data_IF_127719797535
#
_entry.id   IF_127719797535
#
_cell.length_a   1.000
_cell.length_b   1.000
_cell.length_c   1.000
_cell.angle_alpha   90.00
_cell.angle_beta   90.00
_cell.angle_gamma   90.00
#
_symmetry.space_group_name_H-M   'P 1'
#
loop_
_entity.id
_entity.type
_entity.pdbx_description
1 polymer ?
#
# COMPACT_ATOMS: atom_id res chain seq x y z
N UNK A 1 29.06 10.39 -8.90
CA UNK A 1 27.35 10.64 -8.96
C UNK A 1 27.03 9.77 -7.91
N UNK A 2 26.66 10.32 -6.85
CA UNK A 2 26.34 9.58 -5.61
C UNK A 2 24.62 9.11 -6.16
N UNK A 3 24.09 8.32 -5.32
CA UNK A 3 22.89 7.62 -5.47
C UNK A 3 22.39 8.33 -4.33
N UNK A 4 21.70 9.50 -4.28
CA UNK A 4 20.57 10.15 -3.60
C UNK A 4 19.67 9.46 -2.75
N UNK A 5 18.64 8.27 -3.36
CA UNK A 5 17.83 7.82 -2.39
C UNK A 5 18.37 7.28 -1.24
N UNK A 6 19.54 6.33 -1.39
CA UNK A 6 20.25 5.84 -0.17
C UNK A 6 20.54 6.63 1.20
N UNK A 7 21.08 7.95 0.81
CA UNK A 7 21.11 8.51 1.72
C UNK A 7 20.72 8.87 3.21
N UNK A 8 21.15 8.66 4.10
CA UNK A 8 20.32 8.02 4.98
C UNK A 8 19.79 9.39 6.03
N UNK A 9 18.67 8.92 6.46
CA UNK A 9 17.77 10.98 6.80
C UNK A 9 18.77 11.37 8.11
N UNK A 10 19.40 10.84 8.99
CA UNK A 10 20.03 11.32 9.75
C UNK A 10 20.84 12.59 8.91
N UNK A 11 21.48 12.44 7.70
CA UNK A 11 22.68 12.99 6.96
C UNK A 11 21.70 14.24 6.10
N UNK A 12 20.51 13.70 6.06
CA UNK A 12 19.68 15.07 4.64
C UNK A 12 20.05 16.34 5.79
N UNK A 13 20.24 16.37 6.76
CA UNK A 13 20.32 18.05 7.59
C UNK A 13 21.78 18.67 7.03
N UNK A 14 22.56 17.77 6.28
CA UNK A 14 24.12 18.53 6.19
C UNK A 14 23.94 19.40 4.50
N UNK A 15 22.65 19.00 3.67
CA UNK A 15 22.49 19.66 2.51
C UNK A 15 21.73 20.86 2.81
N UNK A 16 22.32 22.28 2.64
CA UNK A 16 21.92 23.31 2.68
C UNK A 16 21.41 24.23 1.44
N UNK A 17 20.09 25.14 1.19
CA UNK A 17 20.18 25.61 0.43
C UNK A 17 21.75 26.65 0.28
N UNK A 18 21.89 27.16 -0.54
CA UNK A 18 22.49 28.61 -1.08
C UNK A 18 22.26 29.71 -0.03
N UNK A 19 23.11 30.70 0.18
CA UNK A 19 23.07 31.89 1.21
C UNK A 19 21.74 32.76 0.24
N UNK A 20 21.10 33.17 1.19
CA UNK A 20 19.70 33.78 0.65
C UNK A 20 18.72 33.26 -0.24
N UNK A 21 18.46 31.70 0.14
CA UNK A 21 17.96 30.73 -0.30
C UNK A 21 17.08 30.17 0.57
N UNK A 22 16.14 29.45 0.39
CA UNK A 22 15.21 28.58 1.42
C UNK A 22 14.72 27.30 0.44
N UNK A 23 15.08 26.41 0.87
CA UNK A 23 14.71 25.03 0.26
C UNK A 23 13.05 24.49 0.43
N UNK A 24 12.57 24.70 -0.45
CA UNK A 24 10.87 23.94 0.11
C UNK A 24 10.57 22.32 -0.82
N UNK A 25 10.58 21.96 0.05
CA UNK A 25 9.79 20.36 0.41
C UNK A 25 8.75 20.13 -0.13
N UNK A 26 8.12 19.26 -1.49
CA UNK A 26 6.94 18.96 -1.42
C UNK A 26 6.62 17.51 -1.38
N UNK A 27 5.95 16.55 -0.79
CA UNK A 27 5.65 15.25 -0.74
C UNK A 27 4.46 14.95 -0.86
N UNK A 28 3.87 13.62 -1.75
CA UNK A 28 2.52 13.29 -1.69
C UNK A 28 2.30 12.11 -0.74
N UNK A 29 0.82 12.92 0.19
CA UNK A 29 0.66 12.31 1.37
C UNK A 29 -0.05 10.91 0.75
N UNK A 30 0.69 10.10 1.06
CA UNK A 30 -0.18 8.49 0.97
C UNK A 30 -0.11 8.26 -0.73
N UNK A 31 0.35 8.72 -1.38
CA UNK A 31 0.04 8.47 -2.97
C UNK A 31 0.19 6.93 -3.15
N UNK A 32 0.41 5.85 -2.96
CA UNK A 32 0.82 4.84 -3.54
C UNK A 32 -0.74 3.91 -3.46
N UNK A 33 -1.67 4.41 -1.79
CA UNK A 33 -2.86 4.29 -1.39
C UNK A 33 -3.81 4.60 -2.29
N UNK A 34 -3.48 6.10 -2.81
CA UNK A 34 -4.89 6.68 -2.98
C UNK A 34 -4.76 6.10 -4.72
N UNK A 35 -3.47 5.96 -5.81
CA UNK A 35 -3.32 5.53 -6.55
C UNK A 35 -4.12 3.74 -6.65
N UNK A 36 -3.57 3.15 -5.49
CA UNK A 36 -4.05 1.95 -5.63
C UNK A 36 -5.59 1.71 -5.51
N UNK A 37 -6.30 2.46 -4.99
CA UNK A 37 -7.94 3.01 -4.32
C UNK A 37 -8.02 3.23 -5.81
N UNK A 38 -7.99 4.16 -7.17
CA UNK A 38 -8.14 4.02 -8.08
C UNK A 38 -7.81 3.98 -8.73
N UNK A 39 -7.13 2.64 -9.16
CA UNK A 39 -6.77 1.73 -10.01
C UNK A 39 -7.89 0.35 -9.79
N UNK A 40 -7.93 0.27 -8.86
CA UNK A 40 -8.86 -0.58 -8.25
C UNK A 40 -10.34 -0.40 -8.46
N UNK A 41 -10.91 0.55 -8.09
CA UNK A 41 -11.99 1.58 -7.96
C UNK A 41 -12.43 0.77 -6.98
N UNK A 42 -11.85 1.09 -5.58
CA UNK A 42 -12.57 0.45 -4.89
C UNK A 42 -13.10 2.01 -3.83
N UNK A 43 -14.56 1.59 -4.03
CA UNK A 43 -15.34 2.19 -3.59
C UNK A 43 -15.29 2.87 -2.08
N UNK A 44 -15.08 2.04 -1.17
CA UNK A 44 -14.83 2.29 -0.22
C UNK A 44 -13.41 2.72 0.62
N UNK A 45 -12.50 2.68 0.16
CA UNK A 45 -11.11 3.68 0.14
C UNK A 45 -10.84 5.00 -0.68
N UNK A 46 -11.44 4.82 -1.75
CA UNK A 46 -12.04 6.13 -2.20
C UNK A 46 -12.79 7.09 -1.24
N UNK A 47 -14.28 6.54 -0.63
CA UNK A 47 -14.81 7.61 -0.16
C UNK A 47 -14.13 7.83 1.01
N UNK A 48 -13.34 6.65 1.85
CA UNK A 48 -12.55 7.17 3.21
C UNK A 48 -11.34 8.07 2.66
N UNK A 49 -10.57 8.32 1.52
CA UNK A 49 -9.84 9.19 1.16
C UNK A 49 -10.17 11.05 0.77
N UNK A 50 -11.76 11.01 -0.16
CA UNK A 50 -12.64 12.18 -0.47
C UNK A 50 -13.14 12.65 0.85
N UNK A 51 -13.57 11.54 2.28
CA UNK A 51 -13.80 12.65 3.15
C UNK A 51 -12.85 12.92 4.34
N UNK A 52 -11.51 12.87 3.45
CA UNK A 52 -10.32 13.21 4.44
C UNK A 52 -10.01 12.39 5.97
N UNK A 53 -10.76 11.05 5.59
CA UNK A 53 -10.35 10.22 6.97
C UNK A 53 -8.72 9.71 7.16
N UNK A 54 -8.20 9.46 8.49
CA UNK A 54 -6.94 8.75 8.17
C UNK A 54 -7.22 7.33 8.03
N UNK A 55 -7.08 6.67 6.53
CA UNK A 55 -7.21 5.25 6.22
C UNK A 55 -6.68 4.34 6.67
N UNK A 56 -5.26 4.75 7.40
CA UNK A 56 -4.92 3.47 7.89
C UNK A 56 -5.90 3.07 9.65
N UNK A 57 -5.97 4.34 10.41
CA UNK A 57 -7.23 4.58 11.35
C UNK A 57 -8.65 3.63 10.90
N UNK A 58 -9.22 4.22 9.67
CA UNK A 58 -10.06 3.62 8.88
C UNK A 58 -10.08 1.74 8.42
N UNK A 59 -9.17 1.48 8.23
CA UNK A 59 -8.69 0.18 8.21
C UNK A 59 -9.04 -0.38 9.43
N UNK A 60 -8.27 -0.13 10.60
CA UNK A 60 -8.24 -0.21 11.63
C UNK A 60 -9.48 -0.17 12.33
N UNK A 61 -10.78 0.33 12.29
CA UNK A 61 -11.91 0.14 12.38
C UNK A 61 -12.51 -0.78 11.99
N UNK A 62 -12.48 -1.35 10.74
CA UNK A 62 -13.18 -2.41 9.85
C UNK A 62 -12.77 -3.77 10.02
N UNK A 63 -11.11 -3.39 10.78
CA UNK A 63 -10.50 -5.10 10.75
C UNK A 63 -11.03 -5.70 12.66
N UNK A 64 -11.30 -4.17 13.01
CA UNK A 64 -11.08 -4.26 14.79
C UNK A 64 -12.72 -4.72 15.05
N UNK A 65 -13.84 -3.93 14.24
CA UNK A 65 -14.67 -3.64 14.56
C UNK A 65 -15.46 -2.31 15.53
N UNK A 66 -14.04 -1.95 16.06
CA UNK A 66 -14.14 -0.58 17.01
C UNK A 66 -14.82 0.51 16.06
N UNK A 67 -14.96 1.66 17.15
CA UNK A 67 -15.72 2.74 16.26
C UNK A 67 -14.24 3.20 15.48
N UNK A 68 -14.16 4.68 15.11
CA UNK A 68 -13.05 5.14 14.40
C UNK A 68 -12.50 6.22 15.49
N UNK A 69 -13.04 6.23 16.23
CA UNK A 69 -12.52 7.27 17.40
C UNK A 69 -11.75 6.61 18.37
N UNK A 70 -12.17 5.15 18.67
CA UNK A 70 -11.51 4.25 19.65
C UNK A 70 -10.27 3.52 19.42
N UNK A 71 -9.73 3.90 18.18
CA UNK A 71 -8.93 2.81 17.36
C UNK A 71 -7.43 3.58 18.00
N UNK A 72 -6.56 3.17 18.68
CA UNK A 72 -5.44 3.03 19.55
C UNK A 72 -4.26 3.37 18.29
N UNK A 73 -3.30 4.08 18.33
CA UNK A 73 -1.97 4.06 17.82
C UNK A 73 -1.38 2.68 17.33
N UNK A 74 -1.10 1.70 18.32
CA UNK A 74 -0.96 0.32 18.49
C UNK A 74 -1.80 -0.22 17.04
N UNK A 75 -3.47 0.05 17.15
CA UNK A 75 -4.13 -0.67 16.07
C UNK A 75 -3.78 0.51 14.64
N UNK A 76 -3.78 1.61 14.40
CA UNK A 76 -3.54 2.22 13.54
C UNK A 76 -1.92 1.54 13.00
N UNK A 77 -1.03 1.54 13.43
CA UNK A 77 0.18 1.00 12.95
C UNK A 77 0.32 -0.35 12.82
N UNK A 78 -0.96 -1.48 12.99
CA UNK A 78 -0.93 -2.63 12.73
C UNK A 78 -1.78 -2.53 11.68
N UNK A 79 -2.93 -1.83 10.73
CA UNK A 79 -3.41 -1.39 9.61
C UNK A 79 -2.42 -0.48 8.96
N UNK A 80 -1.27 -0.03 8.92
CA UNK A 80 -0.66 0.30 8.38
C UNK A 80 0.30 -1.06 7.47
N UNK A 81 0.86 -1.58 8.28
CA UNK A 81 1.49 -3.32 7.89
C UNK A 81 0.35 -3.79 7.44
N UNK A 82 -0.90 -4.08 7.87
CA UNK A 82 -1.48 -4.37 6.72
C UNK A 82 -2.08 -3.66 5.27
N UNK A 83 -2.53 -2.35 5.17
CA UNK A 83 -2.65 -1.82 3.85
C UNK A 83 -1.47 -2.06 3.08
N UNK A 84 0.29 -2.03 3.32
CA UNK A 84 0.46 -2.00 2.68
C UNK A 84 1.17 -3.07 2.59
N UNK A 85 1.11 -4.54 3.03
CA UNK A 85 1.41 -5.58 2.76
C UNK A 85 -0.09 -6.05 1.67
N UNK A 86 -0.95 -5.96 2.23
CA UNK A 86 -1.93 -6.42 1.35
C UNK A 86 -2.41 -5.98 0.08
N UNK A 87 -2.27 -4.97 -0.18
CA UNK A 87 -2.55 -4.31 -1.47
C UNK A 87 -1.52 -4.64 -2.91
N UNK A 88 -0.73 -5.14 -2.08
CA UNK A 88 0.56 -6.23 -2.85
C UNK A 88 0.95 -7.52 -2.85
N UNK A 89 -0.53 -7.73 -1.90
CA UNK A 89 -0.99 -9.42 -2.47
C UNK A 89 -0.13 -10.32 -1.55
N UNK A 90 0.69 -10.10 -0.40
CA UNK A 90 1.09 -10.78 0.18
C UNK A 90 0.07 -11.88 0.96
N UNK A 91 0.71 -13.15 1.16
CA UNK A 91 -0.38 -14.28 2.14
C UNK A 91 -0.63 -13.82 3.56
N UNK A 92 -1.01 -14.49 4.30
CA UNK A 92 -1.31 -14.18 5.73
C UNK A 92 -0.17 -14.88 6.46
N UNK A 93 0.65 -15.60 5.97
CA UNK A 93 2.26 -16.13 7.18
C UNK A 93 2.93 -14.94 6.40
N UNK A 94 3.38 -14.18 5.28
CA UNK A 94 3.60 -13.12 4.54
C UNK A 94 3.37 -12.08 5.72
N UNK A 95 2.23 -11.38 5.84
CA UNK A 95 1.74 -10.64 6.56
C UNK A 95 2.36 -10.35 7.82
N UNK A 96 2.22 -12.05 8.77
CA UNK A 96 2.87 -11.73 9.72
C UNK A 96 3.93 -11.53 10.24
N UNK A 97 4.74 -12.17 9.26
CA UNK A 97 6.41 -11.96 9.38
C UNK A 97 6.76 -10.21 8.14
N UNK A 98 5.77 -10.17 7.49
CA UNK A 98 5.69 -8.50 6.98
C UNK A 98 5.96 -7.46 8.63
N UNK A 99 4.94 -7.69 9.03
CA UNK A 99 4.11 -6.73 10.21
C UNK A 99 4.97 -6.57 11.10
N UNK A 100 5.86 -7.69 11.46
CA UNK A 100 6.95 -7.88 12.94
C UNK A 100 8.32 -6.94 12.22
N UNK A 101 8.94 -7.56 10.76
CA UNK A 101 10.11 -7.02 10.29
C UNK A 101 10.13 -5.39 9.93
N UNK A 102 8.93 -5.04 9.46
CA UNK A 102 8.73 -4.13 8.86
C UNK A 102 7.69 -2.80 9.43
N UNK A 103 7.18 -3.30 10.95
CA UNK A 103 6.59 -2.17 11.54
C UNK A 103 6.86 -2.76 13.05
N UNK A 104 7.32 -3.72 13.55
CA UNK A 104 7.44 -4.10 14.73
C UNK A 104 6.19 -4.50 15.37
N UNK A 105 5.49 -5.10 14.61
CA UNK A 105 3.98 -5.36 14.98
C UNK A 105 4.19 -6.90 15.36
N UNK A 106 3.86 -7.56 16.48
CA UNK A 106 3.83 -8.78 16.61
C UNK A 106 2.23 -9.46 16.41
N UNK A 107 1.62 -9.73 15.28
CA UNK A 107 0.72 -10.83 14.86
C UNK A 107 0.81 -12.17 14.87
N UNK A 108 -0.04 -12.89 15.63
CA UNK A 108 -0.52 -14.53 15.19
C UNK A 108 -0.70 -15.25 13.69
N UNK A 109 -0.13 -16.05 13.50
CA UNK A 109 -0.75 -16.73 11.82
C UNK A 109 -2.39 -16.63 11.50
N UNK A 110 -2.83 -16.78 13.24
CA UNK A 110 -4.36 -16.44 13.25
C UNK A 110 -4.93 -15.33 12.90
N UNK A 111 -4.51 -14.40 13.90
CA UNK A 111 -5.09 -13.23 13.23
C UNK A 111 -4.72 -12.54 11.68
N UNK A 112 -3.23 -13.07 11.35
CA UNK A 112 -3.05 -12.40 9.72
C UNK A 112 -4.04 -12.98 8.92
N UNK A 113 -4.41 -14.27 9.16
CA UNK A 113 -5.37 -14.82 8.46
C UNK A 113 -6.97 -14.09 8.43
N UNK A 114 -7.76 -13.29 9.62
CA UNK A 114 -8.79 -12.86 10.14
C UNK A 114 -8.82 -11.57 9.64
N UNK A 115 -7.49 -10.58 9.48
CA UNK A 115 -7.20 -9.54 8.94
C UNK A 115 -6.99 -9.48 7.05
N UNK A 116 -6.44 -10.74 7.24
CA UNK A 116 -6.44 -10.83 5.77
C UNK A 116 -8.13 -10.97 4.83
N UNK A 117 -8.86 -11.76 6.01
CA UNK A 117 -10.42 -12.09 5.18
C UNK A 117 -10.86 -10.72 5.32
N UNK A 118 -11.18 -10.18 6.44
CA UNK A 118 -11.28 -9.01 6.87
C UNK A 118 -11.28 -8.18 6.01
N UNK A 119 -9.93 -7.59 5.36
CA UNK A 119 -9.75 -6.70 4.36
C UNK A 119 -10.24 -6.96 3.17
N UNK A 120 -10.16 -7.80 2.88
CA UNK A 120 -10.92 -8.54 1.32
C UNK A 120 -12.13 -8.21 1.27
N UNK A 121 -13.03 -8.36 2.59
CA UNK A 121 -14.67 -8.31 2.77
C UNK A 121 -15.11 -6.92 2.68
N UNK A 122 -14.18 -6.17 3.51
CA UNK A 122 -14.46 -4.39 3.02
C UNK A 122 -14.39 -4.10 1.69
N UNK A 123 -12.72 -4.16 1.21
CA UNK A 123 -12.11 -3.49 0.00
C UNK A 123 -12.08 -4.48 -1.24
N UNK A 124 -13.30 -4.86 -1.85
CA UNK A 124 -13.86 -5.37 -3.00
C UNK A 124 -13.59 -5.14 -4.44
N UNK A 125 -12.54 -4.36 -3.92
CA UNK A 125 -11.97 -3.47 -5.49
C UNK A 125 -10.96 -4.14 -5.56
N UNK A 126 -9.72 -4.53 -4.56
CA UNK A 126 -8.65 -4.93 -4.41
C UNK A 126 -9.12 -6.74 -4.38
N UNK A 127 -9.52 -7.35 -3.96
CA UNK A 127 -10.39 -8.26 -4.31
C UNK A 127 -10.53 -8.82 -5.91
N UNK A 128 -11.30 -8.31 -6.11
CA UNK A 128 -11.86 -8.65 -7.94
C UNK A 128 -10.82 -7.99 -8.86
N UNK A 129 -9.79 -7.50 -8.28
CA UNK A 129 -8.53 -6.96 -9.22
C UNK A 129 -7.51 -8.31 -8.57
N UNK A 130 -7.15 -8.78 -7.47
CA UNK A 130 -5.96 -9.59 -7.40
C UNK A 130 -6.80 -10.69 -7.89
N UNK A 131 -8.01 -11.57 -7.89
CA UNK A 131 -8.42 -12.74 -8.10
C UNK A 131 -8.23 -12.85 -9.59
N UNK A 132 -8.21 -11.60 -10.48
CA UNK A 132 -8.44 -11.01 -12.08
C UNK A 132 -6.88 -11.73 -12.21
N UNK A 133 -6.03 -10.98 -11.86
CA UNK A 133 -4.91 -10.92 -12.10
C UNK A 133 -4.13 -12.63 -11.56
N UNK A 134 -4.47 -13.22 -10.86
CA UNK A 134 -4.25 -14.32 -10.93
C UNK A 134 -4.71 -15.49 -11.41
N UNK A 135 -6.05 -15.41 -12.38
CA UNK A 135 -6.48 -16.10 -13.45
C UNK A 135 -5.80 -15.63 -14.57
N UNK A 136 -5.55 -14.45 -14.89
CA UNK A 136 -4.42 -14.16 -15.93
C UNK A 136 -3.41 -14.87 -16.22
N UNK A 137 -2.76 -14.63 -15.02
CA UNK A 137 -1.16 -15.59 -14.31
C UNK A 137 -1.59 -16.76 -14.62
N UNK A 138 -2.66 -17.63 -14.71
CA UNK A 138 -2.54 -19.19 -14.10
C UNK A 138 -3.16 -19.54 -15.86
N UNK A 139 -3.87 -18.84 -16.78
CA UNK A 139 -4.07 -19.18 -18.21
C UNK A 139 -2.93 -18.68 -18.77
N UNK A 140 -1.80 -17.65 -19.00
CA UNK A 140 -1.13 -17.00 -19.55
C UNK A 140 0.37 -17.35 -18.88
N UNK A 141 1.83 -17.68 -19.13
CA UNK A 141 2.79 -17.45 -19.02
C UNK A 141 3.05 -16.36 -18.80
N UNK A 142 3.02 -15.27 -19.73
CA UNK A 142 2.93 -13.80 -19.07
C UNK A 142 1.80 -12.86 -19.57
N UNK A 143 1.70 -11.95 -18.84
CA UNK A 143 0.67 -10.92 -18.85
C UNK A 143 1.10 -9.32 -19.30
N UNK A 144 0.31 -9.10 -19.98
CA UNK A 144 0.68 -6.93 -19.73
C UNK A 144 -0.11 -6.68 -18.66
N UNK A 145 0.67 -5.34 -17.93
CA UNK A 145 -0.14 -4.88 -17.30
C UNK A 145 0.33 -3.43 -17.36
N UNK A 146 -0.68 -2.59 -17.00
CA UNK A 146 -0.99 -0.61 -17.69
C UNK A 146 -0.81 0.29 -16.20
N UNK A 147 0.18 1.11 -16.41
CA UNK A 147 0.03 2.15 -15.35
C UNK A 147 -1.57 2.74 -15.65
N UNK A 148 -1.69 4.07 -14.70
CA UNK A 148 -3.17 4.46 -14.98
C UNK A 148 -3.28 5.71 -16.61
N UNK A 149 -1.82 6.28 -17.11
CA UNK A 149 -1.29 6.82 -17.90
C UNK A 149 -1.15 5.72 -19.31
N UNK A 150 -1.05 4.19 -19.42
CA UNK A 150 -1.02 4.02 -20.37
C UNK A 150 0.26 3.11 -20.36
N UNK A 151 1.27 3.64 -19.55
CA UNK A 151 2.94 2.91 -19.89
C UNK A 151 2.65 1.36 -19.39
N UNK A 152 3.14 0.18 -20.53
CA UNK A 152 2.96 -0.97 -20.31
C UNK A 152 4.08 -2.08 -19.91
N UNK A 153 4.03 -3.15 -18.96
CA UNK A 153 5.21 -3.89 -18.57
C UNK A 153 4.40 -5.34 -19.13
N UNK A 154 5.56 -5.89 -19.60
CA UNK A 154 5.39 -7.81 -19.08
C UNK A 154 6.01 -8.44 -17.93
N UNK A 155 4.95 -8.81 -17.29
CA UNK A 155 4.81 -9.47 -16.00
C UNK A 155 4.46 -11.33 -16.12
N UNK A 156 4.92 -12.04 -15.45
CA UNK A 156 4.96 -13.50 -14.61
C UNK A 156 5.15 -13.81 -13.52
N UNK A 157 4.76 -12.51 -12.74
CA UNK A 157 4.48 -12.94 -11.30
C UNK A 157 3.59 -12.19 -11.16
N UNK A 158 2.97 -12.68 -9.79
CA UNK A 158 1.85 -11.61 -9.08
C UNK A 158 2.20 -10.93 -8.49
N UNK A 159 3.05 -10.78 -7.89
CA UNK A 159 3.68 -9.62 -6.73
C UNK A 159 3.93 -8.49 -7.90
N UNK A 160 4.32 -8.90 -9.34
CA UNK A 160 5.07 -8.00 -10.08
C UNK A 160 3.65 -6.96 -11.00
N UNK A 161 3.16 -7.96 -11.38
CA UNK A 161 1.58 -7.71 -11.92
C UNK A 161 1.02 -6.80 -11.13
N UNK A 162 0.67 -6.95 -9.68
CA UNK A 162 -0.14 -6.27 -8.55
C UNK A 162 0.99 -4.64 -7.81
N UNK A 163 2.47 -5.06 -8.20
CA UNK A 163 3.27 -3.60 -7.92
C UNK A 163 3.25 -2.40 -9.08
N UNK A 164 3.22 -3.08 -10.27
CA UNK A 164 3.95 -2.19 -11.89
C UNK A 164 2.67 -1.17 -11.76
N UNK A 165 1.68 -1.33 -11.75
CA UNK A 165 0.42 -0.51 -12.05
C UNK A 165 0.31 0.64 -11.02
N UNK A 166 0.67 0.37 -10.08
CA UNK A 166 1.16 1.69 -8.75
C UNK A 166 2.31 2.29 -9.06
N UNK A 167 3.54 1.70 -8.76
CA UNK A 167 4.62 2.27 -9.10
C UNK A 167 4.68 3.02 -10.53
N UNK A 168 4.85 2.42 -11.66
CA UNK A 168 4.49 2.86 -12.83
C UNK A 168 3.60 4.52 -12.81
N UNK A 169 2.21 4.71 -12.43
CA UNK A 169 1.59 5.61 -12.19
C UNK A 169 2.09 6.65 -11.15
N UNK A 170 2.82 6.29 -10.11
CA UNK A 170 3.38 6.83 -9.36
C UNK A 170 4.41 7.97 -10.03
N UNK A 171 5.00 7.22 -11.11
CA UNK A 171 6.19 7.92 -11.84
C UNK A 171 6.06 8.39 -12.84
N UNK A 172 4.38 7.92 -13.37
CA UNK A 172 4.24 9.28 -14.71
C UNK A 172 3.39 10.61 -14.11
#
# INVERSE_FOLDING_TARGET
DPNLQNIPTSLRKLFRPAKNYSMIVADYSQIELRIAAEYTKDQVMINAFKQGLDLHRFTASLITGKDYEDITKEERQMAKAINFGLIYGISPRSLMEYASSSYGVEISLKEAQIFHEKFFEHYKGFKKWHEETKEKLKNHREIEVVSLLGRRMKVMKFTDAVNYPIQGTGAD
#
